data_IF_124899646949
#
_entry.id   IF_124899646949
#
_cell.length_a   1.000
_cell.length_b   1.000
_cell.length_c   1.000
_cell.angle_alpha   90.00
_cell.angle_beta   90.00
_cell.angle_gamma   90.00
#
_symmetry.space_group_name_H-M   'P 1'
#
loop_
_entity.id
_entity.type
_entity.pdbx_description
1 polymer ?
#
# COMPACT_ATOMS: atom_id res chain seq x y z
N UNK A 1 29.87 -1.05 -11.49
CA UNK A 1 29.75 -1.63 -10.34
C UNK A 1 29.33 -2.85 -10.28
N UNK A 2 30.15 -3.99 -11.15
CA UNK A 2 30.06 -5.43 -11.49
C UNK A 2 30.28 -6.29 -10.36
N UNK A 3 30.57 -5.81 -9.22
CA UNK A 3 31.68 -6.61 -7.97
C UNK A 3 30.46 -7.27 -7.05
N UNK A 4 29.80 -8.44 -7.75
CA UNK A 4 28.59 -8.85 -6.81
C UNK A 4 28.80 -10.16 -7.15
N UNK A 5 28.69 -11.33 -6.09
CA UNK A 5 28.60 -12.39 -6.51
C UNK A 5 26.88 -13.42 -6.90
N UNK A 6 26.25 -12.16 -6.56
CA UNK A 6 24.63 -13.02 -6.72
C UNK A 6 23.86 -11.81 -6.97
N UNK A 7 22.55 -11.87 -7.58
CA UNK A 7 21.63 -11.27 -7.50
C UNK A 7 20.21 -11.64 -6.85
N UNK A 8 19.62 -11.06 -5.88
CA UNK A 8 18.11 -11.43 -5.53
C UNK A 8 17.09 -10.55 -6.16
N UNK A 9 16.48 -11.11 -6.82
CA UNK A 9 14.80 -10.31 -6.89
C UNK A 9 13.85 -10.44 -5.94
N UNK A 10 12.98 -9.94 -5.55
CA UNK A 10 12.02 -10.01 -4.69
C UNK A 10 10.85 -8.66 -4.53
N UNK A 11 9.79 -9.41 -3.60
CA UNK A 11 9.08 -8.08 -3.19
C UNK A 11 9.87 -7.20 -2.07
N UNK A 12 9.34 -5.85 -1.94
CA UNK A 12 9.53 -4.84 -0.86
C UNK A 12 8.34 -4.91 0.27
N UNK A 13 9.01 -5.22 1.23
CA UNK A 13 7.82 -4.83 2.02
C UNK A 13 7.40 -3.53 2.34
N UNK A 14 6.40 -3.21 3.02
CA UNK A 14 5.42 -1.60 3.33
C UNK A 14 6.78 -1.17 4.05
N UNK A 15 7.04 -1.76 5.33
CA UNK A 15 8.65 -1.00 5.68
C UNK A 15 9.58 -0.87 5.26
N UNK A 16 9.85 -1.77 4.17
CA UNK A 16 11.20 -1.75 3.58
C UNK A 16 10.88 -0.21 2.39
N UNK A 17 9.51 -0.34 1.50
CA UNK A 17 9.40 1.04 1.24
C UNK A 17 9.75 2.41 1.62
N UNK A 18 8.88 2.54 3.30
CA UNK A 18 8.94 3.44 3.97
C UNK A 18 10.29 3.90 4.14
N UNK A 19 11.06 3.14 4.73
CA UNK A 19 12.74 2.70 4.93
C UNK A 19 13.68 3.75 3.66
N UNK A 20 13.21 3.92 2.30
CA UNK A 20 13.38 4.26 1.06
C UNK A 20 13.30 5.67 0.91
N UNK A 21 11.96 5.52 1.21
CA UNK A 21 10.68 6.91 1.30
C UNK A 21 11.59 8.30 1.68
N UNK A 22 11.70 9.24 1.04
CA UNK A 22 11.88 10.87 1.81
C UNK A 22 10.73 11.35 1.85
N UNK A 23 9.60 10.51 2.07
CA UNK A 23 8.09 11.23 2.67
C UNK A 23 7.15 10.94 1.71
N UNK A 24 5.91 11.45 2.44
CA UNK A 24 4.58 10.58 1.89
C UNK A 24 3.80 11.82 0.71
N UNK A 25 3.25 11.10 -0.17
CA UNK A 25 2.87 11.97 -1.19
C UNK A 25 1.13 11.73 -0.69
N UNK A 26 0.94 13.39 -0.07
CA UNK A 26 -0.69 12.95 0.34
C UNK A 26 -1.91 13.94 -0.92
N UNK A 27 -1.26 14.28 -1.46
CA UNK A 27 -2.26 15.06 -3.01
C UNK A 27 -1.85 14.63 -4.17
N UNK A 28 -2.51 14.48 -5.23
CA UNK A 28 -2.48 13.92 -6.36
C UNK A 28 -2.19 15.11 -7.17
N UNK A 29 -2.16 16.16 -6.99
CA UNK A 29 -1.48 17.60 -7.60
C UNK A 29 0.36 17.35 -7.80
N UNK A 30 0.37 17.83 -9.11
CA UNK A 30 1.70 17.75 -9.51
C UNK A 30 2.55 19.22 -9.50
N UNK A 31 1.71 20.08 -10.27
CA UNK A 31 2.80 21.50 -10.46
C UNK A 31 1.43 22.45 -10.60
N UNK A 32 1.32 23.53 -9.86
CA UNK A 32 0.78 24.78 -10.33
C UNK A 32 0.51 25.67 -11.64
N UNK A 33 -0.74 25.05 -11.95
CA UNK A 33 -0.37 25.97 -13.57
C UNK A 33 -0.63 27.59 -13.97
N UNK A 34 -0.29 28.13 -12.79
CA UNK A 34 0.29 29.78 -12.92
C UNK A 34 1.50 29.98 -12.42
N UNK A 35 2.30 28.88 -11.74
CA UNK A 35 3.66 29.26 -10.95
C UNK A 35 4.33 28.16 -11.79
N UNK A 36 4.10 27.04 -12.78
CA UNK A 36 4.82 25.91 -13.00
C UNK A 36 5.57 25.75 -11.81
N UNK A 37 5.42 25.71 -10.54
CA UNK A 37 6.06 24.94 -9.23
C UNK A 37 5.32 23.66 -9.10
N UNK A 38 6.24 22.67 -9.02
CA UNK A 38 5.54 21.60 -7.78
C UNK A 38 4.90 21.98 -7.02
N UNK A 39 3.62 21.27 -6.58
CA UNK A 39 2.77 21.41 -5.64
C UNK A 39 3.36 20.81 -3.98
N UNK A 40 3.10 21.43 -3.33
CA UNK A 40 3.78 20.89 -2.32
C UNK A 40 3.16 19.71 -1.48
N UNK A 41 3.46 18.99 -1.25
CA UNK A 41 2.89 17.09 -0.47
C UNK A 41 1.92 16.58 -1.88
N UNK A 42 2.36 17.06 -3.32
CA UNK A 42 2.19 16.14 -4.27
C UNK A 42 3.03 15.78 -4.63
N UNK A 43 2.65 15.16 -6.04
CA UNK A 43 3.83 13.89 -7.02
C UNK A 43 5.01 14.48 -6.91
N UNK A 44 5.15 15.53 -7.47
CA UNK A 44 6.53 16.55 -7.97
C UNK A 44 6.90 16.96 -6.45
N UNK A 45 6.73 17.14 -5.18
CA UNK A 45 7.08 17.89 -4.38
C UNK A 45 8.87 17.86 -3.86
N UNK A 46 8.92 19.52 -4.14
CA UNK A 46 10.77 19.50 -3.26
C UNK A 46 11.23 18.94 -2.21
N UNK A 47 10.03 19.07 -1.14
CA UNK A 47 10.70 18.18 -0.14
C UNK A 47 11.05 17.04 -0.05
N UNK A 48 10.28 16.43 -0.87
CA UNK A 48 10.32 14.78 -0.91
C UNK A 48 11.25 14.57 -1.56
N UNK A 49 11.04 15.03 -2.71
CA UNK A 49 11.65 14.80 -4.05
C UNK A 49 13.15 15.31 -4.28
N UNK A 50 13.30 16.48 -3.63
CA UNK A 50 14.50 17.50 -4.34
C UNK A 50 13.88 18.71 -4.75
N UNK A 51 14.91 19.68 -4.95
CA UNK A 51 15.07 20.75 -5.78
C UNK A 51 14.80 20.50 -7.15
N UNK A 52 14.24 21.40 -7.74
CA UNK A 52 13.32 21.45 -9.19
C UNK A 52 14.87 22.25 -9.86
N UNK A 53 15.53 23.06 -9.23
CA UNK A 53 17.09 24.02 -9.33
C UNK A 53 18.25 23.64 -8.49
N UNK A 54 19.08 23.42 -8.96
CA UNK A 54 20.79 23.14 -8.60
C UNK A 54 20.74 23.82 -7.49
N UNK A 55 21.47 23.94 -6.19
CA UNK A 55 21.50 24.53 -5.55
C UNK A 55 20.64 25.65 -5.01
N UNK A 56 19.23 25.61 -5.09
CA UNK A 56 18.48 26.62 -5.01
C UNK A 56 17.51 25.59 -4.00
N UNK A 57 17.02 26.70 -3.02
CA UNK A 57 15.61 25.80 -2.44
C UNK A 57 13.97 26.64 -3.12
N UNK A 58 13.14 26.09 -2.66
CA UNK A 58 11.84 26.41 -3.71
C UNK A 58 11.19 27.77 -3.23
N UNK A 59 11.74 28.13 -1.84
CA UNK A 59 11.38 29.60 -1.66
C UNK A 59 12.35 30.76 -2.09
N UNK A 60 13.61 30.40 -2.42
CA UNK A 60 14.89 31.31 -3.08
C UNK A 60 15.26 31.74 -1.58
N UNK A 61 15.38 31.50 -0.64
CA UNK A 61 16.03 31.68 0.70
C UNK A 61 17.46 31.21 0.38
N UNK A 62 17.48 30.33 0.24
CA UNK A 62 19.00 29.62 -0.17
C UNK A 62 19.24 28.90 -1.26
N UNK A 63 20.19 29.99 -2.57
CA UNK A 63 20.96 29.51 -3.11
C UNK A 63 22.14 29.79 -2.64
N UNK A 64 23.01 28.74 -3.52
CA UNK A 64 24.44 28.80 -4.26
C UNK A 64 25.14 27.56 -3.05
N UNK A 65 25.75 26.74 -3.88
CA UNK A 65 26.68 25.82 -3.12
C UNK A 65 26.96 26.05 -2.00
N UNK A 66 27.14 27.13 -0.84
CA UNK A 66 27.59 26.99 0.26
C UNK A 66 27.00 26.60 1.33
N UNK A 67 25.64 26.78 0.60
CA UNK A 67 24.18 26.11 1.74
C UNK A 67 24.00 24.76 1.31
N UNK A 68 25.00 23.82 0.86
CA UNK A 68 24.72 22.64 0.59
C UNK A 68 24.51 21.24 1.27
N UNK A 69 23.72 20.86 1.93
CA UNK A 69 22.60 20.03 2.47
C UNK A 69 22.16 20.49 3.54
N UNK A 70 22.12 21.76 3.44
CA UNK A 70 21.24 22.85 4.41
C UNK A 70 19.22 22.64 4.14
N UNK A 71 18.64 22.14 4.81
CA UNK A 71 16.75 21.90 5.15
C UNK A 71 16.67 23.26 5.19
N UNK A 72 16.04 24.24 3.82
CA UNK A 72 15.63 25.81 4.09
C UNK A 72 14.06 25.42 6.04
N UNK A 73 14.60 26.14 6.73
CA UNK A 73 13.37 26.19 7.93
C UNK A 73 12.33 26.86 6.88
N UNK A 74 12.20 27.80 6.08
CA UNK A 74 10.81 28.31 5.35
C UNK A 74 10.07 27.44 4.71
N UNK A 75 10.75 26.43 3.52
CA UNK A 75 10.32 25.72 2.60
C UNK A 75 10.06 24.11 2.87
N UNK A 76 10.96 23.75 3.82
CA UNK A 76 11.66 22.38 4.05
C UNK A 76 12.67 21.39 2.97
N UNK A 77 12.80 22.24 1.81
CA UNK A 77 13.42 21.67 0.47
C UNK A 77 15.21 21.82 1.07
N UNK A 78 15.70 20.75 0.97
CA UNK A 78 16.88 20.61 1.14
C UNK A 78 17.77 21.30 -0.31
N UNK A 79 19.14 21.83 0.42
CA UNK A 79 19.63 22.58 -1.06
C UNK A 79 20.87 21.24 -1.25
N UNK A 80 20.46 20.62 -2.55
CA UNK A 80 21.10 19.78 -3.48
C UNK A 80 21.02 20.00 -5.09
N UNK A 81 21.61 19.48 -5.71
CA UNK A 81 21.71 19.28 -7.05
C UNK A 81 20.61 18.65 -7.52
N UNK A 82 19.82 19.00 -8.56
CA UNK A 82 18.28 18.66 -9.10
C UNK A 82 18.29 16.96 -9.47
N UNK A 83 19.58 16.81 -9.98
CA UNK A 83 19.65 15.32 -10.19
C UNK A 83 18.88 14.45 -8.95
N UNK A 84 19.27 14.61 -7.83
CA UNK A 84 17.95 13.62 -6.94
C UNK A 84 17.18 12.94 -7.21
N UNK A 85 15.94 14.32 -7.95
CA UNK A 85 14.72 13.81 -8.14
C UNK A 85 14.23 12.88 -9.04
N UNK A 86 15.74 12.35 -9.52
CA UNK A 86 15.30 11.00 -10.02
C UNK A 86 16.11 10.02 -9.62
N UNK A 87 16.69 10.17 -8.12
CA UNK A 87 16.93 8.67 -7.04
C UNK A 87 16.07 8.56 -6.15
N UNK A 88 15.67 9.79 -5.55
CA UNK A 88 14.69 9.85 -4.57
C UNK A 88 13.58 9.12 -4.76
N UNK A 89 13.16 8.37 -3.68
CA UNK A 89 11.50 7.62 -3.83
C UNK A 89 10.99 8.42 -2.50
N UNK A 90 9.15 8.61 -2.68
CA UNK A 90 8.63 8.94 -2.21
C UNK A 90 7.59 7.56 -1.95
N UNK A 91 6.67 7.40 -1.10
CA UNK A 91 5.37 6.33 -0.86
C UNK A 91 4.38 7.19 -1.07
N UNK A 92 3.12 6.41 -0.78
CA UNK A 92 1.77 6.44 -0.85
C UNK A 92 1.49 5.67 -0.36
N UNK A 93 0.55 6.18 1.32
CA UNK A 93 -0.14 5.44 1.67
C UNK A 93 -1.42 4.63 1.89
N UNK A 94 -1.98 3.68 1.30
CA UNK A 94 -3.00 3.24 1.04
C UNK A 94 -4.07 3.17 2.02
N UNK A 95 -5.34 3.82 1.36
CA UNK A 95 -6.64 3.94 2.51
C UNK A 95 -7.07 2.29 3.36
N UNK A 96 -6.92 1.37 2.02
CA UNK A 96 -7.48 -0.06 2.23
C UNK A 96 -5.74 -1.13 1.99
N UNK A 97 -5.67 -2.12 2.51
CA UNK A 97 -4.75 -3.69 2.17
C UNK A 97 -5.00 -3.77 0.66
N UNK A 98 -4.04 -3.98 -0.39
CA UNK A 98 -4.61 -4.25 -1.61
C UNK A 98 -3.32 -5.34 -2.03
N UNK A 99 -3.89 -6.65 -2.82
CA UNK A 99 -3.40 -7.54 -3.05
C UNK A 99 -2.69 -7.35 -4.12
N UNK A 100 -1.11 -8.43 -3.92
CA UNK A 100 -0.81 -8.34 -5.17
C UNK A 100 -0.70 -9.23 -6.13
N UNK A 101 -1.13 -8.28 -7.20
CA UNK A 101 -1.45 -9.25 -9.09
C UNK A 101 -0.70 -10.31 -9.40
N UNK A 102 0.93 -10.41 -9.09
CA UNK A 102 1.20 -11.64 -8.89
C UNK A 102 0.96 -12.85 -8.59
N UNK A 103 0.32 -12.66 -7.01
CA UNK A 103 -0.09 -13.81 -6.69
C UNK A 103 -2.05 -14.45 -6.68
N UNK A 104 -2.23 -12.95 -7.19
CA UNK A 104 -3.95 -13.09 -7.66
C UNK A 104 -4.24 -13.24 -9.10
N UNK A 105 -3.62 -12.81 -9.83
CA UNK A 105 -3.98 -13.06 -11.53
C UNK A 105 -3.12 -14.25 -11.94
N UNK A 106 -2.49 -15.06 -11.77
CA UNK A 106 -1.40 -15.72 -11.96
C UNK A 106 -2.37 -17.16 -12.62
N UNK A 107 -2.30 -18.11 -13.70
CA UNK A 107 -2.29 -18.87 -13.91
C UNK A 107 -1.45 -20.02 -13.51
N UNK A 108 -1.51 -20.83 -12.69
CA UNK A 108 -2.42 -20.55 -11.35
C UNK A 108 -2.96 -19.90 -10.10
N UNK A 109 -3.68 -19.19 -10.20
CA UNK A 109 -3.76 -18.11 -8.75
C UNK A 109 -3.19 -18.56 -7.63
N UNK A 110 -1.82 -18.28 -7.18
CA UNK A 110 -0.84 -18.29 -5.82
C UNK A 110 -2.06 -18.43 -4.65
N UNK A 111 -2.74 -17.71 -4.85
CA UNK A 111 -3.60 -17.47 -3.62
C UNK A 111 -4.99 -18.52 -3.09
N UNK A 112 -5.61 -18.75 -5.01
CA UNK A 112 -6.57 -19.57 -5.28
C UNK A 112 -6.29 -20.94 -4.43
N UNK A 113 -4.84 -21.16 -4.62
CA UNK A 113 -4.21 -22.51 -4.47
C UNK A 113 -3.68 -22.36 -3.07
N UNK A 114 -3.55 -21.45 -2.52
CA UNK A 114 -3.16 -21.96 -0.82
C UNK A 114 -4.21 -21.69 -0.12
N UNK A 115 -5.41 -20.53 -0.79
CA UNK A 115 -6.59 -20.68 0.61
C UNK A 115 -7.42 -21.57 0.05
N UNK A 116 -7.46 -22.49 -0.88
CA UNK A 116 -8.51 -23.45 -1.74
C UNK A 116 -9.58 -23.24 -1.77
N UNK A 117 -9.38 -21.69 -2.83
CA UNK A 117 -10.70 -20.28 -2.86
C UNK A 117 -10.81 -20.62 -4.55
N UNK A 118 -11.75 -20.64 -5.19
CA UNK A 118 -11.79 -20.16 -6.86
C UNK A 118 -11.59 -18.91 -7.15
N UNK A 119 -10.61 -18.83 -8.12
CA UNK A 119 -10.26 -17.33 -8.69
C UNK A 119 -11.36 -16.24 -8.96
N UNK A 120 -12.78 -16.84 -9.15
CA UNK A 120 -14.13 -16.29 -9.38
C UNK A 120 -14.01 -15.56 -7.86
N UNK A 121 -14.24 -16.64 -6.96
CA UNK A 121 -14.51 -15.90 -5.27
C UNK A 121 -13.70 -14.95 -4.80
N UNK A 122 -12.15 -15.46 -5.16
CA UNK A 122 -11.24 -14.14 -4.75
C UNK A 122 -11.59 -12.79 -5.14
N UNK A 123 -11.97 -12.79 -6.70
CA UNK A 123 -12.33 -11.73 -7.55
C UNK A 123 -13.67 -10.92 -6.82
N UNK A 124 -14.71 -11.82 -6.50
CA UNK A 124 -15.78 -11.31 -6.03
C UNK A 124 -15.57 -10.36 -4.95
N UNK A 125 -14.84 -11.53 -3.66
CA UNK A 125 -13.77 -10.58 -2.43
C UNK A 125 -13.36 -9.51 -3.01
N UNK A 126 -12.28 -9.25 -3.51
CA UNK A 126 -10.90 -8.48 -3.45
C UNK A 126 -11.73 -7.01 -3.81
N UNK A 127 -12.78 -7.36 -5.29
CA UNK A 127 -13.35 -6.29 -5.62
C UNK A 127 -14.60 -5.57 -5.34
N UNK A 128 -14.60 -6.19 -3.96
CA UNK A 128 -16.36 -5.39 -2.82
C UNK A 128 -17.16 -6.14 -3.71
N UNK A 129 -17.44 -6.74 -4.37
CA UNK A 129 -18.73 -7.21 -4.97
C UNK A 129 -19.33 -8.21 -3.57
N UNK A 130 -18.41 -9.07 -2.84
CA UNK A 130 -19.19 -10.00 -1.91
C UNK A 130 -18.42 -10.00 -0.60
N UNK A 131 -18.99 -10.25 0.58
CA UNK A 131 -18.18 -10.62 1.90
C UNK A 131 -17.13 -12.34 1.80
N UNK A 132 -16.60 -12.63 2.59
CA UNK A 132 -16.56 -13.44 2.85
C UNK A 132 -16.48 -13.87 4.16
N UNK A 133 -16.29 -15.01 5.01
CA UNK A 133 -16.50 -15.00 5.86
C UNK A 133 -15.76 -15.80 6.93
N UNK A 134 -14.92 -15.11 7.65
CA UNK A 134 -13.46 -15.00 8.45
C UNK A 134 -13.97 -16.11 9.38
N UNK A 135 -14.91 -15.85 10.85
CA UNK A 135 -15.27 -16.63 11.79
C UNK A 135 -16.73 -16.63 11.79
N UNK A 136 -17.39 -17.60 11.46
CA UNK A 136 -18.63 -17.96 11.82
C UNK A 136 -19.53 -18.31 12.64
N UNK A 137 -18.97 -18.01 13.79
CA UNK A 137 -19.60 -18.14 15.28
C UNK A 137 -20.65 -19.01 14.99
N UNK A 138 -21.79 -18.96 16.00
CA UNK A 138 -22.80 -19.49 16.00
C UNK A 138 -23.87 -19.54 14.63
N UNK A 139 -23.63 -19.36 13.86
CA UNK A 139 -24.25 -18.66 12.29
C UNK A 139 -24.52 -19.96 11.57
N UNK A 140 -23.83 -21.13 11.86
CA UNK A 140 -23.88 -22.39 10.60
C UNK A 140 -23.53 -22.18 9.76
N UNK A 141 -22.25 -21.41 8.98
CA UNK A 141 -21.95 -20.84 8.03
C UNK A 141 -20.71 -21.37 8.06
N UNK A 142 -20.14 -22.00 7.08
CA UNK A 142 -18.83 -22.43 6.59
C UNK A 142 -17.75 -21.43 6.83
N UNK A 143 -16.44 -21.40 6.90
CA UNK A 143 -15.13 -20.35 7.13
C UNK A 143 -15.25 -20.19 5.35
N UNK A 144 -14.62 -19.20 4.74
CA UNK A 144 -14.53 -18.46 3.88
C UNK A 144 -16.01 -18.66 2.59
N UNK A 145 -17.28 -19.10 3.44
CA UNK A 145 -18.31 -19.08 2.75
C UNK A 145 -18.54 -17.18 1.88
N UNK A 146 -18.91 -16.96 1.01
CA UNK A 146 -19.57 -16.02 0.10
C UNK A 146 -20.85 -15.29 0.69
N UNK A 147 -21.08 -14.07 1.21
CA UNK A 147 -22.38 -13.62 1.37
C UNK A 147 -22.38 -12.25 0.21
N UNK A 148 -23.31 -12.37 -0.38
CA UNK A 148 -24.01 -10.86 -0.88
C UNK A 148 -24.10 -9.82 0.30
N UNK A 149 -24.04 -8.68 -0.23
CA UNK A 149 -25.18 -7.41 0.54
C UNK A 149 -26.07 -7.92 1.64
N UNK A 150 -27.12 -8.40 1.33
CA UNK A 150 -28.09 -8.91 1.60
C UNK A 150 -28.38 -9.67 2.45
N UNK A 151 -27.65 -11.17 2.28
CA UNK A 151 -27.26 -11.91 2.85
C UNK A 151 -26.38 -11.71 4.04
N UNK A 152 -25.27 -10.81 3.88
CA UNK A 152 -24.42 -10.14 5.20
C UNK A 152 -25.50 -9.52 5.60
N UNK A 153 -26.53 -8.87 5.85
CA UNK A 153 -27.22 -7.80 6.59
C UNK A 153 -28.34 -8.86 7.62
N UNK A 154 -29.06 -10.16 6.81
CA UNK A 154 -29.63 -10.73 7.26
C UNK A 154 -28.84 -11.15 8.00
N UNK A 155 -28.10 -12.06 7.75
CA UNK A 155 -26.88 -12.69 9.38
C UNK A 155 -26.57 -11.72 10.29
N UNK A 156 -26.25 -10.62 10.21
CA UNK A 156 -26.27 -9.27 10.79
C UNK A 156 -27.17 -9.11 11.98
N UNK A 157 -28.25 -8.80 11.04
CA UNK A 157 -29.79 -8.64 12.09
C UNK A 157 -29.73 -9.75 13.16
N UNK A 158 -29.36 -11.34 12.74
CA UNK A 158 -30.15 -12.54 13.54
C UNK A 158 -28.86 -12.37 14.48
N UNK A 159 -27.32 -12.38 13.72
CA UNK A 159 -26.72 -12.59 15.02
C UNK A 159 -25.75 -11.59 15.42
N UNK A 160 -26.12 -10.15 15.67
CA UNK A 160 -25.39 -9.13 15.94
C UNK A 160 -23.58 -9.44 16.43
N UNK A 161 -22.57 -9.00 16.24
CA UNK A 161 -21.17 -8.82 16.84
C UNK A 161 -20.98 -10.84 16.95
N UNK A 162 -21.53 -11.40 16.60
CA UNK A 162 -20.99 -13.30 16.46
C UNK A 162 -20.39 -13.50 15.64
N UNK A 163 -20.49 -13.55 14.66
CA UNK A 163 -19.48 -13.77 13.23
C UNK A 163 -18.60 -12.62 13.00
N UNK A 164 -17.78 -12.83 11.92
CA UNK A 164 -17.11 -12.03 11.24
C UNK A 164 -17.07 -12.33 10.08
N UNK A 165 -17.40 -11.32 9.27
CA UNK A 165 -17.10 -11.38 7.87
C UNK A 165 -16.29 -10.52 7.17
N UNK A 166 -15.58 -10.19 6.10
CA UNK A 166 -14.89 -8.63 5.82
C UNK A 166 -14.48 -9.09 4.02
N UNK A 167 -14.80 -7.90 3.74
CA UNK A 167 -14.67 -7.38 2.05
C UNK A 167 -13.22 -7.08 2.05
N UNK A 168 -12.66 -7.09 0.17
CA UNK A 168 -11.47 -6.45 0.29
C UNK A 168 -10.30 -7.16 0.07
N UNK A 169 -9.66 -7.01 -0.23
CA UNK A 169 -8.08 -7.90 0.67
C UNK A 169 -7.85 -7.82 1.92
N UNK A 170 -8.42 -7.09 3.05
CA UNK A 170 -8.24 -7.31 4.75
C UNK A 170 -9.32 -8.65 4.72
N UNK A 171 -10.08 -8.91 4.25
CA UNK A 171 -10.98 -9.59 4.68
C UNK A 171 -10.09 -11.09 3.72
N UNK A 172 -9.42 -11.09 2.70
CA UNK A 172 -8.41 -12.24 2.51
C UNK A 172 -7.05 -12.01 2.91
N UNK A 173 -6.84 -11.26 3.76
CA UNK A 173 -5.58 -11.48 4.61
C UNK A 173 -6.20 -11.77 5.80
N UNK A 174 -7.15 -12.06 6.48
CA UNK A 174 -7.56 -12.42 7.42
C UNK A 174 -8.02 -14.07 7.35
N UNK A 175 -8.72 -14.46 6.43
CA UNK A 175 -8.70 -15.57 6.26
C UNK A 175 -7.42 -16.57 5.94
N UNK A 176 -6.76 -15.71 5.76
CA UNK A 176 -5.04 -16.23 5.25
C UNK A 176 -4.25 -16.67 6.35
N UNK A 177 -4.80 -15.52 7.38
CA UNK A 177 -3.76 -16.01 8.45
C UNK A 177 -4.97 -17.52 9.38
N UNK A 178 -5.84 -16.89 9.48
CA UNK A 178 -7.08 -18.10 10.52
C UNK A 178 -6.60 -19.58 9.73
N UNK A 179 -6.47 -19.77 8.05
CA UNK A 179 -6.31 -20.78 7.63
C UNK A 179 -4.84 -21.27 7.53
N UNK A 180 -3.87 -20.65 7.27
CA UNK A 180 -2.49 -20.86 7.47
C UNK A 180 -1.89 -21.24 8.84
N UNK A 181 -2.55 -20.53 9.68
CA UNK A 181 -2.00 -21.08 11.11
C UNK A 181 -2.07 -22.24 11.63
N UNK A 182 -2.26 -23.27 11.56
CA UNK A 182 -2.63 -24.62 12.69
C UNK A 182 -3.04 -23.90 13.60
N UNK A 183 -4.01 -24.22 14.28
CA UNK A 183 -4.64 -24.46 15.84
C UNK A 183 -3.36 -25.36 16.64
N UNK A 184 -2.58 -24.53 17.47
CA UNK A 184 -1.88 -24.89 18.25
C UNK A 184 -2.06 -25.94 19.32
N UNK A 185 -3.47 -26.01 19.49
CA UNK A 185 -4.13 -26.92 20.79
C UNK A 185 -3.73 -28.48 20.16
N UNK A 186 -3.03 -28.53 18.97
CA UNK A 186 -2.97 -30.43 19.34
C UNK A 186 -1.58 -30.87 18.92
N UNK A 187 -0.45 -30.21 20.01
CA UNK A 187 0.45 -30.37 20.38
C UNK A 187 0.63 -30.95 21.68
#
# INVERSE_FOLDING_TARGET
VNNFHYMKIGLASPEKIRSWSYGEVKKPETINYRTLKPEKDGLFCERIFGPTKDWECSCGKYKRVRYKGMVCDRCGVEVTKSKVRRERMGHIELAAPVSHIWYFKGIPSRMGLLLDMSPRALEEVIYFASYVVVDPGPTGLEKKTLLSEAEFREYYDKYPNQFVAKMGAEGIKAVSYTHLTLPTSDL
#
